data_IF_537722229222
#
_entry.id   IF_537722229222
#
_cell.length_a   1.000
_cell.length_b   1.000
_cell.length_c   1.000
_cell.angle_alpha   90.00
_cell.angle_beta   90.00
_cell.angle_gamma   90.00
#
_symmetry.space_group_name_H-M   'P 1'
#
loop_
_entity.id
_entity.type
_entity.pdbx_description
1 polymer ?
#
# COMPACT_ATOMS: atom_id res chain seq x y z
N UNK A 1 8.04 -3.84 -44.48
CA UNK A 1 8.45 -2.25 -44.01
C UNK A 1 7.80 -1.21 -43.63
N UNK A 2 6.73 -1.42 -42.71
CA UNK A 2 5.27 -1.38 -42.42
C UNK A 2 5.54 -0.69 -40.67
N UNK A 3 6.86 -1.22 -39.94
CA UNK A 3 6.99 -1.37 -38.22
C UNK A 3 7.90 -0.24 -38.37
N UNK A 4 8.59 0.35 -39.18
CA UNK A 4 9.45 1.30 -38.81
C UNK A 4 8.69 2.68 -38.56
N UNK A 5 7.87 2.85 -39.00
CA UNK A 5 7.05 4.23 -39.34
C UNK A 5 6.20 4.25 -37.92
N UNK A 6 5.06 2.96 -37.69
CA UNK A 6 4.77 3.58 -36.31
C UNK A 6 5.51 2.95 -34.78
N UNK A 7 6.43 2.75 -35.38
CA UNK A 7 7.50 2.39 -33.79
C UNK A 7 7.76 4.24 -33.99
N UNK A 8 8.41 4.80 -34.85
CA UNK A 8 8.71 6.10 -35.43
C UNK A 8 7.88 6.79 -34.88
N UNK A 9 6.55 7.01 -34.60
CA UNK A 9 5.62 7.90 -34.14
C UNK A 9 5.34 8.11 -33.41
N UNK A 10 5.41 6.76 -32.50
CA UNK A 10 5.61 6.07 -30.76
C UNK A 10 6.42 6.70 -29.69
N UNK A 11 7.53 6.85 -30.01
CA UNK A 11 8.92 7.28 -29.67
C UNK A 11 9.11 8.77 -28.64
N UNK A 12 8.95 9.30 -27.93
CA UNK A 12 9.02 10.20 -26.75
C UNK A 12 9.98 10.91 -27.38
N UNK A 13 9.58 12.26 -27.13
CA UNK A 13 10.48 13.51 -27.74
C UNK A 13 11.41 13.63 -29.34
N UNK A 14 9.72 13.25 -29.68
CA UNK A 14 10.62 13.72 -31.58
C UNK A 14 10.00 15.10 -31.60
N UNK A 15 11.01 15.80 -32.33
CA UNK A 15 11.43 17.00 -32.98
C UNK A 15 10.37 17.20 -34.56
N UNK A 16 9.81 18.13 -34.77
CA UNK A 16 9.25 18.29 -35.99
C UNK A 16 10.16 19.00 -36.77
N UNK A 17 9.84 17.94 -37.98
CA UNK A 17 10.53 18.54 -39.32
C UNK A 17 9.88 19.13 -40.56
N UNK A 18 10.71 21.21 -40.56
CA UNK A 18 9.91 21.61 -41.15
C UNK A 18 9.70 21.66 -43.33
N UNK A 19 10.20 20.48 -43.25
CA UNK A 19 9.64 20.00 -44.75
C UNK A 19 9.24 19.33 -45.14
N UNK A 20 8.27 18.53 -44.09
CA UNK A 20 7.15 17.66 -44.02
C UNK A 20 6.19 17.84 -42.91
N UNK A 21 4.83 18.73 -43.83
CA UNK A 21 4.14 18.84 -42.87
C UNK A 21 3.31 18.01 -42.13
N UNK A 22 3.02 16.66 -43.77
CA UNK A 22 1.66 15.85 -43.52
C UNK A 22 2.72 15.30 -41.62
N UNK A 23 3.71 14.66 -41.63
CA UNK A 23 4.22 14.26 -40.90
C UNK A 23 4.29 14.67 -39.17
N UNK A 24 4.38 16.12 -39.41
CA UNK A 24 4.20 17.01 -37.90
C UNK A 24 2.45 17.26 -37.52
N UNK A 25 1.38 16.63 -38.47
CA UNK A 25 0.29 16.29 -38.07
C UNK A 25 0.32 15.51 -37.51
N UNK A 26 0.83 14.00 -38.46
CA UNK A 26 0.40 12.73 -37.71
C UNK A 26 1.21 12.73 -36.19
N UNK A 27 2.62 14.00 -35.80
CA UNK A 27 3.13 13.66 -34.46
C UNK A 27 2.21 14.09 -33.44
N UNK A 28 1.50 15.20 -34.09
CA UNK A 28 0.85 16.14 -33.01
C UNK A 28 -0.08 15.75 -32.50
N UNK A 29 -1.31 14.65 -33.66
CA UNK A 29 -1.91 13.62 -33.54
C UNK A 29 -2.09 12.40 -32.30
N UNK A 30 -0.88 12.15 -32.40
CA UNK A 30 -0.36 11.46 -31.61
C UNK A 30 0.24 11.27 -30.23
N UNK A 31 0.73 12.56 -30.25
CA UNK A 31 0.51 13.02 -29.04
C UNK A 31 -0.82 13.49 -27.82
N UNK A 32 -1.50 14.19 -28.97
CA UNK A 32 -3.05 14.49 -28.53
C UNK A 32 -3.51 13.13 -27.75
N UNK A 33 -3.43 12.06 -28.34
CA UNK A 33 -4.05 10.30 -28.32
C UNK A 33 -3.69 10.08 -26.68
N UNK A 34 -1.91 10.11 -26.94
CA UNK A 34 -1.20 9.65 -25.77
C UNK A 34 -1.67 10.79 -24.56
N UNK A 35 -1.99 12.37 -25.07
CA UNK A 35 -1.88 12.81 -23.69
C UNK A 35 -3.67 12.41 -23.25
N UNK A 36 -4.61 12.10 -24.05
CA UNK A 36 -5.93 11.61 -23.65
C UNK A 36 -6.17 10.42 -22.70
N UNK A 37 -5.34 9.05 -23.58
CA UNK A 37 -5.32 7.82 -22.70
C UNK A 37 -4.66 7.72 -21.45
N UNK A 38 -3.38 9.23 -21.27
CA UNK A 38 -3.06 9.61 -19.93
C UNK A 38 -4.15 10.07 -18.90
N UNK A 39 -4.57 10.74 -19.47
CA UNK A 39 -6.06 11.48 -19.21
C UNK A 39 -6.66 10.74 -18.75
N UNK A 40 -7.41 9.45 -19.67
CA UNK A 40 -8.04 8.55 -19.31
C UNK A 40 -7.69 7.70 -17.74
N UNK A 41 -6.25 7.22 -18.46
CA UNK A 41 -5.79 6.20 -17.07
C UNK A 41 -5.81 6.94 -15.81
N UNK A 42 -5.58 8.26 -15.85
CA UNK A 42 -5.38 8.73 -14.72
C UNK A 42 -6.30 9.03 -14.28
N UNK A 43 -8.12 9.53 -14.81
CA UNK A 43 -9.38 9.47 -14.16
C UNK A 43 -9.63 7.98 -13.92
N UNK A 44 -9.41 6.89 -14.66
CA UNK A 44 -9.64 5.74 -14.10
C UNK A 44 -9.20 5.14 -12.72
N UNK A 45 -8.02 5.85 -12.39
CA UNK A 45 -7.22 5.39 -11.37
C UNK A 45 -8.11 6.32 -10.11
N UNK A 46 -8.34 7.25 -10.57
CA UNK A 46 -8.76 8.24 -9.59
C UNK A 46 -10.11 7.90 -9.09
N UNK A 47 -10.86 7.08 -10.09
CA UNK A 47 -12.45 7.02 -9.87
C UNK A 47 -12.00 5.50 -8.98
N UNK A 48 -10.61 4.68 -9.50
CA UNK A 48 -10.61 3.06 -8.93
C UNK A 48 -10.28 3.35 -7.41
N UNK A 49 -9.27 4.59 -7.35
CA UNK A 49 -8.93 5.38 -5.86
C UNK A 49 -10.35 5.98 -5.36
N UNK A 50 -11.41 6.38 -5.82
CA UNK A 50 -12.65 7.15 -5.22
C UNK A 50 -13.31 6.06 -4.89
N UNK A 51 -13.29 5.20 -5.82
CA UNK A 51 -14.19 3.71 -5.10
C UNK A 51 -13.70 3.21 -4.26
N UNK A 52 -12.28 2.88 -3.97
CA UNK A 52 -11.99 2.11 -3.06
C UNK A 52 -12.16 3.04 -1.24
N UNK A 53 -11.97 4.45 -1.82
CA UNK A 53 -11.72 5.50 -0.64
C UNK A 53 -13.34 5.47 0.15
N UNK A 54 -14.39 5.17 -1.27
CA UNK A 54 -16.09 5.21 -0.93
C UNK A 54 -16.39 3.99 -0.26
N UNK A 55 -15.93 2.64 -0.63
CA UNK A 55 -15.76 1.14 0.31
C UNK A 55 -15.20 1.52 1.47
N UNK A 56 -14.07 2.87 1.82
CA UNK A 56 -13.26 2.82 2.81
C UNK A 56 -13.50 4.21 3.84
N UNK A 57 -15.11 4.08 3.42
CA UNK A 57 -16.02 5.42 4.18
C UNK A 57 -16.14 4.43 5.62
N UNK A 58 -15.90 5.36 6.56
CA UNK A 58 -16.02 5.00 7.68
C UNK A 58 -15.75 4.13 8.70
N UNK A 59 -14.23 3.33 8.92
CA UNK A 59 -14.08 2.49 10.12
C UNK A 59 -13.93 3.60 10.62
N UNK A 60 -14.22 3.75 11.76
CA UNK A 60 -14.35 4.92 13.04
C UNK A 60 -13.02 4.12 13.76
N UNK A 61 -11.81 5.00 13.90
CA UNK A 61 -10.86 4.66 14.58
C UNK A 61 -11.31 5.01 16.20
N UNK A 62 -10.94 4.60 16.88
CA UNK A 62 -10.21 5.35 18.41
C UNK A 62 -9.05 5.27 18.74
N UNK A 63 -8.50 6.44 19.17
CA UNK A 63 -7.42 7.04 20.11
C UNK A 63 -7.22 6.09 21.17
N UNK A 64 -6.18 5.47 21.38
CA UNK A 64 -6.29 4.91 22.02
C UNK A 64 -4.72 6.05 23.24
N UNK A 65 -5.95 5.91 24.68
CA UNK A 65 -5.10 6.77 25.51
C UNK A 65 -4.45 5.39 26.66
N UNK A 66 -4.60 4.20 26.80
CA UNK A 66 -4.38 3.20 27.83
C UNK A 66 -4.00 2.42 27.16
N UNK A 67 -2.80 2.28 27.21
CA UNK A 67 -2.14 0.99 26.58
C UNK A 67 -2.54 -0.06 27.11
N UNK A 68 -2.51 -0.18 28.27
CA UNK A 68 -2.13 -1.33 29.25
C UNK A 68 -3.22 -2.34 29.05
N UNK A 69 -4.69 -1.36 29.04
CA UNK A 69 -5.95 -2.20 28.43
C UNK A 69 -6.11 -2.39 27.43
N UNK A 70 -5.41 -1.94 26.48
CA UNK A 70 -5.53 -2.22 25.33
C UNK A 70 -4.68 -2.99 24.36
N UNK A 71 -3.71 -3.56 25.60
CA UNK A 71 -2.68 -4.93 25.34
C UNK A 71 -3.71 -6.07 25.70
N UNK A 72 -4.67 -5.91 26.39
CA UNK A 72 -5.72 -7.05 26.95
C UNK A 72 -6.10 -7.43 25.85
N UNK A 73 -6.70 -6.29 25.02
CA UNK A 73 -8.21 -6.45 23.82
C UNK A 73 -7.52 -6.79 22.37
N UNK A 74 -6.28 -6.87 22.54
CA UNK A 74 -5.58 -7.54 21.20
C UNK A 74 -6.04 -8.95 20.75
N UNK A 75 -6.48 -9.59 21.99
CA UNK A 75 -7.34 -11.28 21.72
C UNK A 75 -8.24 -10.74 20.65
N UNK A 76 -9.14 -9.67 21.11
CA UNK A 76 -10.72 -9.30 20.47
C UNK A 76 -10.43 -9.48 19.00
N UNK A 77 -9.35 -9.21 18.06
CA UNK A 77 -9.03 -9.05 16.79
C UNK A 77 -9.78 -10.12 16.37
N UNK A 78 -10.84 -9.97 15.16
CA UNK A 78 -11.13 -11.14 14.54
C UNK A 78 -10.19 -10.92 12.61
N UNK A 79 -9.08 -12.32 12.67
CA UNK A 79 -9.05 -12.03 12.39
C UNK A 79 -8.85 -12.48 10.34
N UNK A 80 -8.27 -11.59 9.39
CA UNK A 80 -9.30 -11.91 7.99
C UNK A 80 -8.62 -13.08 7.18
N UNK A 81 -9.50 -13.73 6.23
CA UNK A 81 -9.09 -14.59 5.61
C UNK A 81 -7.50 -14.62 4.70
N UNK A 82 -6.68 -15.29 4.66
CA UNK A 82 -5.25 -15.05 4.06
C UNK A 82 -6.20 -15.08 2.37
N UNK A 83 -5.39 -13.72 1.79
CA UNK A 83 -5.36 -13.57 0.42
C UNK A 83 -4.50 -14.67 -0.35
N UNK A 84 -5.41 -14.77 -1.72
CA UNK A 84 -4.13 -15.13 -2.65
C UNK A 84 -2.44 -15.02 -2.60
N UNK A 85 -1.95 -15.75 -2.37
CA UNK A 85 -0.36 -15.55 -3.25
C UNK A 85 -0.28 -14.90 -4.72
N UNK A 86 0.32 -13.87 -4.43
CA UNK A 86 0.50 -13.18 -5.73
C UNK A 86 2.47 -13.16 -6.08
N UNK A 87 3.03 -13.24 -7.50
CA UNK A 87 4.23 -13.14 -7.48
C UNK A 87 4.75 -11.34 -7.53
N UNK A 88 5.80 -11.13 -7.50
CA UNK A 88 6.76 -9.72 -7.80
C UNK A 88 5.82 -8.82 -8.70
N UNK A 89 5.61 -9.36 -10.09
CA UNK A 89 5.42 -8.70 -11.14
C UNK A 89 3.77 -8.33 -10.84
N UNK A 90 2.50 -9.23 -10.37
CA UNK A 90 1.91 -8.93 -10.14
C UNK A 90 0.99 -7.98 -9.04
N UNK A 91 2.55 -8.07 -7.96
CA UNK A 91 2.77 -6.64 -6.76
C UNK A 91 2.95 -5.24 -7.82
N UNK A 92 3.85 -5.63 -8.33
CA UNK A 92 4.27 -4.68 -9.28
C UNK A 92 3.32 -3.36 -9.90
N UNK A 93 2.68 -4.23 -11.11
CA UNK A 93 1.77 -4.06 -12.11
C UNK A 93 0.16 -3.54 -10.86
N UNK A 94 0.09 -4.32 -9.86
CA UNK A 94 -1.62 -4.37 -9.34
C UNK A 94 -1.88 -3.34 -8.50
N UNK A 95 -0.47 -3.25 -7.66
CA UNK A 95 -0.42 -2.43 -6.23
C UNK A 95 -0.41 -0.74 -6.63
N UNK A 96 -1.06 -0.03 -6.19
CA UNK A 96 -0.90 1.47 -6.20
C UNK A 96 -0.79 2.33 -4.92
N UNK A 97 -0.30 1.69 -3.98
CA UNK A 97 -0.51 2.01 -2.69
C UNK A 97 0.82 2.63 -1.91
N UNK A 98 1.91 2.63 -2.84
CA UNK A 98 3.23 3.29 -2.43
C UNK A 98 4.06 3.54 -3.24
N UNK A 99 5.16 4.60 -3.73
CA UNK A 99 5.50 5.33 -4.91
C UNK A 99 7.00 4.13 -4.77
N UNK A 100 7.31 3.50 -4.24
CA UNK A 100 8.95 2.95 -4.10
C UNK A 100 8.61 1.74 -4.32
N UNK A 101 7.71 1.10 -5.26
CA UNK A 101 7.55 -0.59 -5.09
C UNK A 101 8.96 -1.60 -5.51
N UNK A 102 9.58 -0.47 -6.38
CA UNK A 102 10.57 -1.65 -6.87
C UNK A 102 11.56 -1.52 -6.32
N UNK A 103 11.82 -0.05 -5.14
CA UNK A 103 12.76 0.04 -4.01
C UNK A 103 12.78 -0.96 -2.98
N UNK A 104 11.47 -1.30 -2.79
CA UNK A 104 10.85 -1.78 -2.08
C UNK A 104 11.20 -3.77 -2.14
N UNK A 105 10.61 -4.07 -3.38
CA UNK A 105 11.39 -5.18 -3.01
C UNK A 105 12.54 -5.76 -3.52
N UNK A 106 13.52 -4.63 -3.99
CA UNK A 106 15.15 -4.52 -3.84
C UNK A 106 15.14 -5.25 -2.24
N UNK A 107 14.65 -3.75 -1.71
CA UNK A 107 14.73 -4.03 0.08
C UNK A 107 14.70 -5.54 0.73
N UNK A 108 13.62 -6.10 0.15
CA UNK A 108 13.06 -7.66 0.62
C UNK A 108 14.51 -8.37 -0.01
N UNK A 109 14.78 -8.25 -0.62
CA UNK A 109 15.51 -9.65 -1.82
C UNK A 109 16.49 -9.35 -0.96
N UNK A 110 17.51 -8.42 -0.68
CA UNK A 110 19.09 -7.90 0.29
C UNK A 110 18.76 -8.84 1.52
N UNK A 111 17.79 -9.09 2.24
CA UNK A 111 17.38 -9.65 3.39
C UNK A 111 17.94 -11.32 3.53
N UNK A 112 18.38 -12.08 4.27
CA UNK A 112 19.49 -13.33 4.32
C UNK A 112 17.55 -14.20 4.61
N UNK A 113 16.50 -13.47 4.87
CA UNK A 113 14.76 -14.01 4.77
C UNK A 113 14.06 -13.74 3.51
N UNK A 114 14.35 -13.21 2.46
CA UNK A 114 13.97 -12.59 1.50
C UNK A 114 13.01 -13.66 0.42
N UNK A 115 13.58 -14.73 0.64
CA UNK A 115 12.07 -15.94 0.14
C UNK A 115 11.00 -15.84 1.07
N UNK A 116 10.87 -16.07 2.35
CA UNK A 116 9.94 -15.70 3.38
C UNK A 116 9.42 -14.07 3.18
N UNK A 117 9.65 -12.98 2.91
CA UNK A 117 9.82 -11.93 2.82
C UNK A 117 8.48 -11.23 1.23
N UNK A 118 9.15 -12.06 0.71
CA UNK A 118 8.53 -11.88 -0.90
C UNK A 118 7.82 -13.01 -0.52
N UNK A 119 7.38 -13.78 -0.35
CA UNK A 119 6.07 -14.95 0.03
C UNK A 119 4.57 -13.72 0.61
N UNK A 120 4.85 -12.85 1.01
CA UNK A 120 4.57 -11.65 1.66
C UNK A 120 3.78 -10.59 1.34
N UNK A 121 4.21 -10.72 -0.04
CA UNK A 121 3.53 -9.53 -1.08
C UNK A 121 2.22 -9.14 -0.76
N UNK A 122 1.61 -10.19 -0.79
CA UNK A 122 -0.42 -10.21 -1.22
C UNK A 122 -0.38 -10.21 0.41
N UNK A 123 0.02 -9.62 1.31
CA UNK A 123 -0.46 -8.75 2.94
C UNK A 123 -0.27 -7.65 2.71
N UNK A 124 0.69 -7.01 1.78
CA UNK A 124 0.95 -5.68 2.08
C UNK A 124 0.00 -4.98 1.86
N UNK A 125 -1.14 -5.30 1.07
CA UNK A 125 -1.96 -4.39 0.72
C UNK A 125 -3.52 -3.96 1.34
N UNK A 126 -3.83 -5.76 1.22
CA UNK A 126 -4.65 -5.46 2.44
C UNK A 126 -4.48 -4.81 4.04
N UNK A 127 -3.32 -4.68 4.45
CA UNK A 127 -2.49 -3.96 5.69
C UNK A 127 -2.62 -2.85 5.49
N UNK A 128 -2.40 -2.25 4.64
CA UNK A 128 -2.44 -0.83 4.32
C UNK A 128 -3.94 -0.34 4.39
N UNK A 129 -4.97 -1.16 3.15
CA UNK A 129 -6.19 -0.60 3.07
C UNK A 129 -7.13 -0.49 3.93
N UNK A 130 -7.09 -1.72 5.03
CA UNK A 130 -7.80 -2.29 6.41
C UNK A 130 -6.45 -2.66 7.79
N UNK A 131 -6.52 -1.64 8.30
CA UNK A 131 -5.56 -1.85 9.12
C UNK A 131 -6.24 -1.96 10.56
N UNK A 132 -5.76 -3.31 11.18
CA UNK A 132 -6.80 -3.53 12.36
C UNK A 132 -5.82 -2.28 13.70
N UNK A 133 -4.80 -2.05 13.46
CA UNK A 133 -4.03 -1.15 14.32
C UNK A 133 -3.06 -0.04 13.51
N UNK A 134 -2.80 1.18 13.38
CA UNK A 134 -2.20 1.89 12.99
C UNK A 134 -1.36 2.36 14.27
N UNK A 135 0.07 2.32 14.12
CA UNK A 135 1.17 3.38 15.08
C UNK A 135 1.52 3.92 14.89
N UNK A 136 1.79 5.09 15.69
CA UNK A 136 1.97 6.69 14.72
C UNK A 136 3.30 6.80 15.82
N UNK A 137 4.43 6.86 15.29
CA UNK A 137 6.06 7.83 15.88
C UNK A 137 6.50 9.46 15.21
N UNK A 138 6.43 9.85 16.24
CA UNK A 138 6.77 11.09 16.17
C UNK A 138 8.43 11.04 16.65
N UNK A 139 8.75 12.24 16.13
CA UNK A 139 10.13 12.91 16.33
C UNK A 139 10.02 13.98 16.61
N UNK A 140 10.59 14.56 17.68
CA UNK A 140 10.23 16.64 17.56
C UNK A 140 8.98 16.67 17.28
N UNK A 141 8.03 16.59 17.43
CA UNK A 141 6.47 16.10 17.43
C UNK A 141 6.07 16.55 15.58
N UNK A 142 6.94 15.68 14.95
CA UNK A 142 6.85 15.50 13.67
C UNK A 142 6.38 13.75 13.24
N UNK A 143 5.19 13.45 12.91
CA UNK A 143 5.52 11.97 12.47
C UNK A 143 6.62 11.65 11.39
N UNK A 144 7.46 10.50 11.53
CA UNK A 144 8.28 9.84 11.11
C UNK A 144 8.42 8.59 10.28
N UNK A 145 7.34 8.33 11.65
CA UNK A 145 7.36 6.71 10.80
C UNK A 145 5.69 5.75 10.92
N UNK A 146 5.16 5.38 10.22
CA UNK A 146 3.67 4.75 10.64
C UNK A 146 3.64 2.99 10.66
N UNK A 147 3.47 2.13 11.66
CA UNK A 147 3.02 1.01 11.26
C UNK A 147 1.85 0.21 11.41
N UNK A 148 1.80 -0.03 9.98
CA UNK A 148 -0.01 -0.61 9.91
C UNK A 148 0.42 -2.16 10.37
N UNK A 149 -0.53 -2.34 11.03
CA UNK A 149 -0.96 -3.65 11.80
C UNK A 149 -2.02 -4.69 11.16
N UNK A 150 -1.76 -5.67 10.67
CA UNK A 150 -3.57 -6.28 10.80
C UNK A 150 -3.32 -7.94 10.95
N UNK A 151 -4.12 -8.71 10.98
CA UNK A 151 -4.42 -10.37 11.76
C UNK A 151 -4.93 -10.88 10.48
N UNK A 152 -4.29 -11.68 10.43
CA UNK A 152 -4.64 -13.02 8.84
C UNK A 152 -4.97 -14.40 9.81
N UNK A 153 -5.87 -14.92 9.31
CA UNK A 153 -6.17 -16.18 9.57
C UNK A 153 -5.10 -17.21 8.84
N UNK A 154 -4.36 -17.62 9.64
CA UNK A 154 -3.47 -18.89 9.03
C UNK A 154 -4.11 -20.22 8.99
N UNK A 155 -3.27 -20.85 9.36
CA UNK A 155 -3.50 -22.45 10.02
C UNK A 155 -5.07 -22.61 11.09
N UNK A 156 -6.04 -23.46 11.10
CA UNK A 156 -7.17 -23.88 11.98
C UNK A 156 -7.19 -22.84 13.42
N UNK A 157 -5.83 -22.41 13.51
CA UNK A 157 -5.72 -22.32 15.15
C UNK A 157 -4.90 -20.80 15.25
N UNK A 158 -4.02 -20.65 13.90
CA UNK A 158 -2.82 -19.75 14.08
C UNK A 158 -3.07 -18.35 13.46
N UNK A 159 -3.17 -17.26 14.32
CA UNK A 159 -3.48 -15.93 13.73
C UNK A 159 -2.07 -15.30 13.50
N UNK A 160 -2.01 -14.88 12.54
CA UNK A 160 -0.36 -14.28 11.58
C UNK A 160 -0.68 -12.78 11.92
N UNK A 161 0.17 -11.80 12.55
CA UNK A 161 0.09 -10.73 12.44
C UNK A 161 0.74 -10.29 11.39
N UNK A 162 0.77 -9.67 10.51
CA UNK A 162 1.90 -8.38 9.51
C UNK A 162 1.75 -7.30 9.68
N UNK A 163 2.65 -6.93 9.41
CA UNK A 163 3.20 -5.16 9.74
C UNK A 163 3.86 -4.75 8.58
N UNK A 164 3.40 -3.64 8.61
CA UNK A 164 3.97 -2.69 7.01
C UNK A 164 4.51 -1.85 7.67
N UNK A 165 5.45 -1.15 7.34
CA UNK A 165 6.68 0.08 8.27
C UNK A 165 5.80 1.08 6.89
N UNK A 166 5.50 2.11 7.09
CA UNK A 166 5.68 3.63 6.05
C UNK A 166 6.78 4.70 6.86
N UNK A 167 6.93 5.48 5.79
CA UNK A 167 8.32 6.44 5.63
C UNK A 167 7.23 7.81 5.19
N UNK A 168 6.50 8.84 6.05
CA UNK A 168 6.19 9.83 5.20
C UNK A 168 4.88 9.00 4.38
N UNK A 169 4.24 8.23 5.05
CA UNK A 169 2.91 7.73 4.45
C UNK A 169 2.57 6.97 2.81
N UNK A 170 4.24 7.28 2.41
CA UNK A 170 3.84 6.38 0.56
C UNK A 170 5.02 5.58 0.61
N UNK A 171 5.69 5.38 1.49
CA UNK A 171 7.09 5.30 0.84
C UNK A 171 7.25 3.59 2.00
N UNK A 172 7.05 2.41 1.80
CA UNK A 172 7.05 1.10 2.21
C UNK A 172 8.58 1.38 2.48
N UNK A 173 9.24 0.59 3.86
CA UNK A 173 10.26 0.36 4.31
C UNK A 173 10.27 -0.75 4.84
N UNK A 174 9.11 -1.64 5.18
CA UNK A 174 9.30 -3.52 5.36
C UNK A 174 7.50 -3.52 5.40
N UNK A 175 7.98 -5.22 5.64
CA UNK A 175 6.77 -6.03 5.51
C UNK A 175 6.93 -7.41 6.11
N UNK A 176 6.47 -7.50 7.33
CA UNK A 176 7.15 -8.78 7.77
C UNK A 176 5.68 -9.28 8.88
N UNK A 177 6.08 -10.46 8.70
CA UNK A 177 5.36 -11.32 9.83
C UNK A 177 5.88 -10.99 10.57
N UNK A 178 4.84 -10.95 12.11
CA UNK A 178 5.06 -10.45 13.59
C UNK A 178 4.61 -11.25 14.34
N UNK A 179 5.43 -11.55 15.47
CA UNK A 179 4.64 -12.11 16.70
C UNK A 179 3.95 -11.66 17.38
N UNK A 180 2.95 -11.75 18.16
CA UNK A 180 2.00 -10.91 19.09
C UNK A 180 3.13 -10.07 20.39
N UNK A 181 4.31 -10.95 20.98
CA UNK A 181 5.07 -10.29 21.68
C UNK A 181 5.96 -8.99 21.37
N UNK A 182 6.03 -8.90 19.97
CA UNK A 182 6.51 -7.83 19.08
C UNK A 182 5.76 -6.38 19.07
N UNK A 183 4.48 -7.24 18.57
CA UNK A 183 3.43 -5.79 18.23
C UNK A 183 3.12 -4.87 19.99
N UNK A 184 3.29 -6.18 21.05
CA UNK A 184 2.92 -5.50 21.91
C UNK A 184 4.25 -4.43 22.50
N UNK A 185 5.84 -4.98 22.07
CA UNK A 185 6.82 -4.19 22.48
C UNK A 185 6.70 -2.44 21.46
N UNK A 186 5.64 -2.68 20.13
CA UNK A 186 5.78 -1.51 19.46
C UNK A 186 4.57 -0.57 20.03
N UNK A 187 3.56 -1.36 20.46
CA UNK A 187 2.84 -0.24 21.28
C UNK A 187 3.22 0.56 22.32
N UNK A 188 3.75 -0.13 22.77
CA UNK A 188 4.41 0.73 24.06
C UNK A 188 5.31 1.75 23.78
N UNK A 189 6.24 1.32 21.99
CA UNK A 189 6.98 2.74 21.98
C UNK A 189 6.05 3.73 21.23
N UNK A 190 4.95 3.45 20.54
CA UNK A 190 4.29 4.50 19.70
C UNK A 190 3.64 5.56 20.42
N UNK A 191 3.68 6.85 20.08
CA UNK A 191 3.52 7.63 20.45
C UNK A 191 1.70 7.77 20.27
N UNK A 192 1.24 7.53 19.15
CA UNK A 192 -0.07 7.69 18.99
C UNK A 192 -0.85 6.71 18.44
N UNK A 193 -1.62 5.40 18.95
CA UNK A 193 -2.02 4.29 18.65
C UNK A 193 -3.31 4.66 17.96
N UNK A 194 -3.61 4.15 16.48
CA UNK A 194 -5.42 4.30 16.24
C UNK A 194 -5.49 2.61 16.07
N UNK A 195 -6.71 2.41 16.83
CA UNK A 195 -7.23 1.40 17.04
C UNK A 195 -8.61 1.02 16.15
N UNK A 196 -8.58 0.26 14.97
CA UNK A 196 -10.11 -0.08 14.43
C UNK A 196 -10.25 -1.17 14.60
N UNK A 197 -10.27 -1.54 15.72
CA UNK A 197 -11.38 -3.11 16.57
C UNK A 197 -12.08 -2.36 17.08
N UNK A 198 -13.41 -3.27 17.01
CA UNK A 198 -14.38 -2.79 17.29
C UNK A 198 -14.37 -3.16 19.12
N UNK A 199 -14.53 -2.51 19.81
CA UNK A 199 -14.04 -1.84 21.02
C UNK A 199 -15.46 -2.08 21.84
N UNK A 200 -16.09 -3.78 22.60
CA UNK A 200 -17.10 -3.82 23.71
C UNK A 200 -17.59 -2.04 23.75
N UNK A 201 -18.71 -1.89 23.91
CA UNK A 201 -18.78 -0.65 24.25
C UNK A 201 -19.21 -1.20 26.10
N UNK A 202 -18.44 -0.41 26.89
CA UNK A 202 -18.92 -0.48 28.10
C UNK A 202 -20.14 0.47 28.48
N UNK A 203 -20.89 0.19 28.39
CA UNK A 203 -22.49 0.80 28.59
C UNK A 203 -22.09 1.41 30.31
N UNK A 204 -21.89 2.30 30.42
CA UNK A 204 -22.30 3.18 31.51
C UNK A 204 -23.26 3.28 31.85
N UNK A 205 -24.08 2.29 32.44
CA UNK A 205 -24.80 2.58 33.61
C UNK A 205 -24.71 2.03 34.37
#
# INVERSE_FOLDING_TARGET
MILRFTHYLLMVDRVPSEHNPTLNRLIAAVKDMQKESEKGVKEASKKAIEETEKEAKERTFKVIENKEAFLKDLNAIKPAPLPKEIDTDSFLSAFNGANNKENFIKHLESKPDSKHRLAYLHLVEPTLKEPDITLIFKDQGKEIKKEHIKAFQGDPKTIYYFLVTQDNDSKLITGLKVKPVYIKAEIDKADIIHSFIPQARTLKE
#
